data_IF_351504790548
#
_entry.id   IF_351504790548
#
_cell.length_a   1.000
_cell.length_b   1.000
_cell.length_c   1.000
_cell.angle_alpha   90.00
_cell.angle_beta   90.00
_cell.angle_gamma   90.00
#
_symmetry.space_group_name_H-M   'P 1'
#
loop_
_entity.id
_entity.type
_entity.pdbx_description
1 polymer ?
#
# COMPACT_ATOMS: atom_id res chain seq x y z
N UNK A 1 -0.28 9.01 -25.89
CA UNK A 1 0.18 7.70 -25.01
C UNK A 1 0.67 6.43 -25.58
N UNK A 2 0.01 5.61 -26.64
CA UNK A 2 0.50 4.33 -27.21
C UNK A 2 1.43 3.94 -27.34
N UNK A 3 1.98 5.48 -28.42
CA UNK A 3 3.55 5.20 -28.61
C UNK A 3 4.65 5.72 -28.18
N UNK A 4 3.91 6.26 -26.60
CA UNK A 4 5.44 6.44 -25.26
C UNK A 4 4.91 5.31 -24.73
N UNK A 5 3.96 4.21 -24.86
CA UNK A 5 4.24 3.04 -23.99
C UNK A 5 4.66 2.04 -24.97
N UNK A 6 4.80 2.46 -26.27
CA UNK A 6 5.42 1.68 -27.07
C UNK A 6 7.18 1.31 -26.84
N UNK A 7 7.32 2.67 -26.92
CA UNK A 7 8.98 3.15 -26.86
C UNK A 7 9.55 2.59 -25.48
N UNK A 8 8.54 3.11 -24.54
CA UNK A 8 8.62 2.54 -23.14
C UNK A 8 8.98 1.55 -22.78
N UNK A 9 8.14 0.44 -23.18
CA UNK A 9 8.50 -1.27 -23.32
C UNK A 9 9.57 -1.46 -24.16
N UNK A 10 9.91 -0.79 -25.41
CA UNK A 10 11.19 -1.17 -26.57
C UNK A 10 12.50 -0.51 -25.48
N UNK A 11 12.42 0.44 -24.96
CA UNK A 11 13.53 1.25 -24.18
C UNK A 11 13.88 0.31 -23.10
N UNK A 12 12.48 -0.17 -22.32
CA UNK A 12 13.12 -1.59 -21.33
C UNK A 12 13.63 -2.95 -21.35
N UNK A 13 13.26 -3.31 -22.75
CA UNK A 13 14.06 -4.51 -23.14
C UNK A 13 15.21 -4.48 -23.53
N UNK A 14 15.23 -3.10 -24.38
CA UNK A 14 16.80 -2.80 -25.27
C UNK A 14 18.18 -2.54 -23.42
N UNK A 15 17.33 -2.22 -22.92
CA UNK A 15 18.42 -1.44 -21.32
C UNK A 15 18.44 -3.28 -20.24
N UNK A 16 17.65 -4.23 -20.18
CA UNK A 16 17.49 -5.41 -19.98
C UNK A 16 18.61 -6.30 -20.58
N UNK A 17 18.62 -6.27 -21.88
CA UNK A 17 19.22 -6.90 -23.06
C UNK A 17 20.78 -6.26 -22.85
N UNK A 18 21.12 -4.92 -22.85
CA UNK A 18 22.62 -4.37 -22.82
C UNK A 18 23.20 -5.23 -21.35
N UNK A 19 22.14 -5.01 -20.49
CA UNK A 19 22.60 -5.53 -19.10
C UNK A 19 23.06 -6.78 -19.29
N UNK A 20 21.80 -7.63 -19.93
CA UNK A 20 22.53 -9.18 -19.79
C UNK A 20 24.05 -9.41 -20.50
N UNK A 21 24.33 -8.90 -21.60
CA UNK A 21 25.35 -8.79 -22.03
C UNK A 21 26.52 -7.77 -21.24
N UNK A 22 26.20 -7.08 -20.56
CA UNK A 22 27.01 -6.52 -19.66
C UNK A 22 27.26 -6.89 -17.80
N UNK A 23 26.76 -8.06 -17.88
CA UNK A 23 26.09 -8.86 -16.45
C UNK A 23 27.50 -8.97 -15.77
N UNK A 24 28.69 -9.86 -16.49
CA UNK A 24 30.06 -9.77 -15.52
C UNK A 24 30.64 -8.76 -14.92
N UNK A 25 30.40 -7.30 -15.80
CA UNK A 25 31.11 -6.18 -15.05
C UNK A 25 29.75 -5.23 -14.40
N UNK A 26 28.65 -5.56 -13.91
CA UNK A 26 27.54 -4.71 -13.76
C UNK A 26 27.23 -5.24 -12.74
N UNK A 27 26.74 -6.29 -12.42
CA UNK A 27 26.11 -7.14 -11.03
C UNK A 27 24.57 -6.72 -10.79
N UNK A 28 24.26 -5.51 -11.61
CA UNK A 28 22.82 -4.72 -11.10
C UNK A 28 21.79 -5.94 -11.35
N UNK A 29 21.49 -6.72 -12.40
CA UNK A 29 20.61 -7.27 -12.84
C UNK A 29 20.90 -8.97 -12.88
N UNK A 30 19.99 -9.80 -12.14
CA UNK A 30 20.49 -11.35 -12.37
C UNK A 30 19.95 -11.46 -13.92
N UNK A 31 20.89 -12.69 -14.73
CA UNK A 31 20.60 -12.94 -16.19
C UNK A 31 19.07 -13.41 -16.01
N UNK A 32 18.73 -14.69 -14.97
CA UNK A 32 17.56 -15.08 -15.09
C UNK A 32 15.86 -14.04 -14.87
N UNK A 33 16.65 -12.90 -14.11
CA UNK A 33 15.55 -11.63 -14.18
C UNK A 33 15.26 -10.79 -15.74
N UNK A 34 16.68 -11.09 -16.14
CA UNK A 34 16.35 -10.16 -17.41
C UNK A 34 15.97 -10.82 -18.41
N UNK A 35 15.94 -12.19 -18.72
CA UNK A 35 15.38 -12.70 -19.63
C UNK A 35 14.20 -13.27 -19.36
N UNK A 36 13.55 -13.25 -18.11
CA UNK A 36 11.67 -12.73 -17.75
C UNK A 36 11.39 -11.55 -18.43
N UNK A 37 11.84 -10.59 -17.85
CA UNK A 37 12.02 -9.23 -18.18
C UNK A 37 12.01 -8.60 -19.33
N UNK A 38 12.44 -9.69 -20.59
CA UNK A 38 12.68 -9.35 -21.77
C UNK A 38 11.78 -10.30 -22.87
N UNK A 39 11.43 -11.47 -22.36
CA UNK A 39 10.57 -12.01 -22.62
C UNK A 39 8.84 -11.41 -22.35
N UNK A 40 8.90 -11.02 -21.29
CA UNK A 40 7.65 -10.28 -20.86
C UNK A 40 7.28 -8.89 -21.31
N UNK A 41 8.24 -8.40 -22.24
CA UNK A 41 8.06 -7.04 -21.97
C UNK A 41 8.06 -7.22 -23.91
N UNK A 42 8.65 -8.22 -24.49
CA UNK A 42 8.54 -8.68 -26.05
C UNK A 42 6.96 -9.53 -26.32
N UNK A 43 6.64 -9.76 -25.78
CA UNK A 43 5.19 -10.31 -25.34
C UNK A 43 4.21 -9.42 -25.60
N UNK A 44 4.38 -7.96 -24.29
CA UNK A 44 3.57 -7.25 -24.45
C UNK A 44 3.39 -6.37 -25.85
N UNK A 45 4.59 -6.07 -26.13
CA UNK A 45 4.76 -5.63 -27.41
C UNK A 45 3.85 -5.99 -28.24
N UNK A 46 4.00 -7.21 -28.62
CA UNK A 46 3.52 -8.17 -29.96
C UNK A 46 2.52 -8.22 -29.63
N UNK A 47 1.76 -8.29 -28.36
CA UNK A 47 0.37 -8.03 -27.90
C UNK A 47 -0.57 -6.61 -28.69
N UNK A 48 0.42 -5.68 -27.48
CA UNK A 48 -0.02 -4.10 -28.09
C UNK A 48 -0.49 -3.86 -29.46
N UNK A 49 0.18 -4.60 -30.57
CA UNK A 49 0.08 -4.28 -31.94
C UNK A 49 -1.13 -5.08 -32.05
N UNK A 50 -1.23 -6.60 -32.26
CA UNK A 50 -2.26 -7.60 -32.67
C UNK A 50 -3.66 -7.21 -31.67
N UNK A 51 -3.65 -6.38 -31.01
CA UNK A 51 -4.95 -6.47 -29.97
C UNK A 51 -5.70 -5.34 -30.57
N UNK A 52 -5.40 -4.50 -31.68
CA UNK A 52 -6.33 -3.87 -32.57
C UNK A 52 -7.13 -4.47 -33.75
N UNK A 53 -6.62 -5.74 -33.96
CA UNK A 53 -7.11 -6.83 -35.09
C UNK A 53 -8.29 -8.03 -34.38
N UNK A 54 -8.19 -8.07 -33.02
CA UNK A 54 -9.31 -9.09 -32.36
C UNK A 54 -9.43 -9.11 -31.23
N UNK A 55 -10.91 -9.03 -30.54
CA UNK A 55 -10.93 -9.21 -29.53
C UNK A 55 -10.29 -9.81 -28.26
N UNK A 56 -9.96 -11.50 -29.03
CA UNK A 56 -9.16 -12.17 -28.33
C UNK A 56 -8.00 -11.99 -27.27
N UNK A 57 -7.24 -11.06 -28.76
CA UNK A 57 -6.27 -10.73 -28.77
C UNK A 57 -6.25 -9.20 -27.63
N UNK A 58 -6.83 -8.85 -27.85
CA UNK A 58 -7.08 -7.46 -26.90
C UNK A 58 -7.42 -8.04 -25.41
N UNK A 59 -7.96 -9.20 -24.79
CA UNK A 59 -8.18 -9.71 -23.64
C UNK A 59 -6.60 -10.25 -23.07
N UNK A 60 -6.13 -10.95 -23.85
CA UNK A 60 -5.00 -11.50 -23.67
C UNK A 60 -4.03 -10.39 -23.24
N UNK A 61 -4.07 -9.07 -23.97
CA UNK A 61 -2.93 -8.06 -23.75
C UNK A 61 -3.16 -7.86 -22.58
N UNK A 62 -4.81 -7.43 -22.25
CA UNK A 62 -5.19 -6.95 -20.87
C UNK A 62 -4.60 -7.83 -20.01
N UNK A 63 -4.75 -9.18 -19.63
CA UNK A 63 -4.22 -10.08 -19.03
C UNK A 63 -2.77 -9.94 -18.56
N UNK A 64 -1.99 -10.11 -19.62
CA UNK A 64 -0.22 -9.59 -19.61
C UNK A 64 0.11 -8.66 -19.10
N UNK A 65 -0.49 -7.66 -19.75
CA UNK A 65 -0.03 -6.20 -19.04
C UNK A 65 -0.39 -6.23 -17.41
N UNK A 66 -1.74 -6.54 -17.05
CA UNK A 66 -2.15 -6.66 -15.93
C UNK A 66 -0.84 -7.53 -14.76
N UNK A 67 -0.34 -8.24 -15.54
CA UNK A 67 0.66 -9.14 -14.00
C UNK A 67 2.05 -8.84 -14.28
N UNK A 68 2.40 -8.28 -15.53
CA UNK A 68 3.95 -8.53 -15.41
C UNK A 68 3.89 -6.97 -16.15
N UNK A 69 3.26 -5.88 -16.96
CA UNK A 69 4.07 -4.34 -16.61
C UNK A 69 4.40 -3.61 -15.81
N UNK A 70 3.34 -3.50 -14.50
CA UNK A 70 4.15 -2.86 -13.58
C UNK A 70 5.41 -3.08 -13.42
N UNK A 71 6.01 -4.56 -12.50
CA UNK A 71 7.20 -4.78 -12.40
C UNK A 71 8.36 -4.55 -13.27
N UNK A 72 7.65 -5.13 -14.52
CA UNK A 72 8.74 -4.96 -15.81
C UNK A 72 9.38 -3.30 -16.02
N UNK A 73 8.70 -2.43 -16.36
CA UNK A 73 8.72 -1.26 -16.10
C UNK A 73 9.29 -0.20 -15.02
N UNK A 74 8.61 -0.92 -13.67
CA UNK A 74 9.37 -0.55 -12.45
C UNK A 74 10.83 -0.74 -12.54
N UNK A 75 11.20 -2.10 -12.61
CA UNK A 75 12.30 -2.67 -11.96
C UNK A 75 13.46 -2.15 -13.49
N UNK A 76 12.94 -1.97 -14.49
CA UNK A 76 13.49 -1.59 -15.89
C UNK A 76 14.23 -0.01 -15.51
N UNK A 77 13.18 0.64 -15.15
CA UNK A 77 13.31 2.19 -14.24
C UNK A 77 14.31 1.97 -13.15
N UNK A 78 14.61 1.54 -12.44
CA UNK A 78 14.93 1.31 -11.35
C UNK A 78 16.96 1.15 -11.48
N UNK A 79 16.82 -0.20 -12.25
CA UNK A 79 17.71 -0.47 -12.91
C UNK A 79 18.86 0.15 -13.41
N UNK A 80 17.58 0.85 -14.73
CA UNK A 80 18.60 2.15 -15.77
C UNK A 80 19.08 3.74 -14.80
N UNK A 81 18.59 3.85 -13.37
CA UNK A 81 19.31 4.55 -12.23
C UNK A 81 20.57 4.45 -11.23
N UNK A 82 20.20 3.04 -11.43
CA UNK A 82 21.83 2.25 -10.46
C UNK A 82 22.56 2.05 -11.66
N UNK A 83 22.43 2.28 -12.62
CA UNK A 83 23.36 2.60 -13.67
C UNK A 83 24.00 3.90 -13.95
N UNK A 84 22.88 4.64 -13.25
CA UNK A 84 23.44 6.35 -13.49
C UNK A 84 24.26 6.56 -12.39
N UNK A 85 23.74 6.05 -11.44
CA UNK A 85 24.53 6.27 -9.87
C UNK A 85 26.14 5.45 -10.29
N UNK A 86 26.09 4.53 -10.74
CA UNK A 86 27.65 4.24 -11.28
C UNK A 86 28.57 4.93 -12.19
N UNK A 87 27.94 5.23 -13.30
CA UNK A 87 28.38 6.11 -13.99
C UNK A 87 28.46 7.04 -13.73
N UNK A 88 27.75 8.32 -12.78
CA UNK A 88 28.24 9.63 -12.49
C UNK A 88 28.21 9.85 -11.07
N UNK A 89 29.03 9.24 -10.22
CA UNK A 89 28.94 9.35 -8.75
C UNK A 89 29.27 10.68 -8.35
N UNK A 90 29.39 12.31 -9.25
CA UNK A 90 29.72 13.36 -8.81
C UNK A 90 28.38 13.73 -8.95
N UNK A 91 27.31 13.42 -9.39
CA UNK A 91 25.75 14.52 -9.43
C UNK A 91 24.78 13.49 -9.10
N UNK A 92 25.02 12.67 -7.98
CA UNK A 92 23.80 11.61 -7.88
C UNK A 92 22.52 11.93 -7.31
N UNK A 93 23.09 13.46 -5.99
CA UNK A 93 21.53 13.85 -5.69
C UNK A 93 20.78 14.51 -7.14
N UNK A 94 21.56 14.72 -8.24
CA UNK A 94 20.76 15.17 -9.41
C UNK A 94 20.16 14.32 -9.79
N UNK A 95 20.91 13.19 -10.40
CA UNK A 95 20.22 11.70 -10.41
C UNK A 95 19.29 11.25 -9.44
N UNK A 96 19.39 11.27 -7.98
CA UNK A 96 18.77 11.04 -7.09
C UNK A 96 16.79 12.01 -7.34
N UNK A 97 16.71 12.99 -7.42
CA UNK A 97 15.89 13.89 -7.76
C UNK A 97 14.78 13.27 -9.05
N UNK A 98 16.08 13.12 -10.04
CA UNK A 98 15.37 12.74 -11.59
C UNK A 98 14.58 11.55 -11.27
N UNK A 99 15.14 10.60 -10.46
CA UNK A 99 14.72 9.22 -10.13
C UNK A 99 13.61 9.20 -8.92
N UNK A 100 13.20 10.07 -8.09
CA UNK A 100 12.42 10.23 -7.21
C UNK A 100 11.13 10.56 -7.91
N UNK A 101 11.13 11.74 -9.22
CA UNK A 101 10.71 12.52 -9.44
C UNK A 101 9.75 11.67 -10.94
N UNK A 102 10.97 11.02 -11.55
CA UNK A 102 10.83 10.34 -12.99
C UNK A 102 9.40 8.99 -12.29
N UNK A 103 9.88 8.31 -11.21
CA UNK A 103 9.38 7.20 -10.62
C UNK A 103 8.01 7.01 -10.56
N UNK A 104 7.17 8.76 -10.07
CA UNK A 104 5.80 9.15 -9.99
C UNK A 104 5.27 8.78 -11.41
N UNK A 105 5.78 8.81 -12.60
CA UNK A 105 5.19 9.14 -13.74
C UNK A 105 6.02 7.67 -14.42
N UNK A 106 6.67 6.47 -14.05
CA UNK A 106 6.72 5.03 -14.54
C UNK A 106 5.18 4.44 -15.12
N UNK A 107 4.68 4.56 -14.43
CA UNK A 107 3.09 3.14 -15.14
C UNK A 107 2.17 4.57 -15.60
N UNK A 108 2.23 5.59 -15.86
CA UNK A 108 1.58 6.87 -16.62
C UNK A 108 0.77 5.93 -17.96
N UNK A 109 2.19 5.66 -18.78
CA UNK A 109 1.40 5.71 -20.35
C UNK A 109 0.84 3.94 -20.05
N UNK A 110 1.48 3.08 -19.53
CA UNK A 110 0.20 1.88 -19.14
C UNK A 110 -0.89 1.94 -18.55
N UNK A 111 -0.99 2.90 -17.18
CA UNK A 111 -2.39 2.87 -17.06
C UNK A 111 -3.28 3.59 -17.89
N UNK A 112 -2.98 4.57 -18.66
CA UNK A 112 -3.84 5.42 -19.89
C UNK A 112 -4.21 4.39 -21.04
N UNK A 113 -3.27 3.74 -20.94
CA UNK A 113 -3.66 2.73 -22.76
C UNK A 113 -4.25 1.67 -21.85
N UNK A 114 -3.61 1.33 -20.87
CA UNK A 114 -4.26 -0.59 -20.66
C UNK A 114 -5.04 -0.30 -19.30
N UNK A 115 -4.53 0.02 -18.41
CA UNK A 115 -4.88 -0.03 -16.66
C UNK A 115 -6.86 0.87 -17.17
N UNK A 116 -6.86 1.60 -17.58
CA UNK A 116 -8.07 2.51 -17.43
C UNK A 116 -9.05 2.22 -18.29
N UNK A 117 -9.13 1.37 -18.39
CA UNK A 117 -9.44 0.26 -20.15
C UNK A 117 -10.07 -1.48 -19.40
N UNK A 118 -10.06 -1.82 -18.00
CA UNK A 118 -10.52 -2.41 -17.13
C UNK A 118 -11.91 -2.69 -17.17
N UNK A 119 -12.63 -3.13 -17.53
CA UNK A 119 -14.08 -3.85 -17.47
C UNK A 119 -14.35 -4.45 -16.34
N UNK A 120 -14.32 -5.35 -16.27
CA UNK A 120 -14.22 -6.59 -15.12
C UNK A 120 -14.12 -6.01 -13.72
N UNK A 121 -14.45 -5.79 -12.52
CA UNK A 121 -14.31 -5.63 -11.49
C UNK A 121 -12.89 -6.20 -11.03
N UNK A 122 -13.14 -8.02 -11.18
CA UNK A 122 -11.77 -8.28 -10.80
C UNK A 122 -10.35 -8.31 -11.46
N UNK A 123 -10.81 -7.88 -12.53
CA UNK A 123 -9.16 -7.50 -13.06
C UNK A 123 -8.84 -5.88 -12.67
N UNK A 124 -9.79 -4.70 -12.26
CA UNK A 124 -9.43 -4.12 -11.46
C UNK A 124 -8.64 -3.91 -10.09
N UNK A 125 -9.54 -4.67 -9.66
CA UNK A 125 -8.43 -5.77 -8.25
C UNK A 125 -7.20 -5.74 -8.44
N UNK A 126 -7.07 -6.94 -9.06
CA UNK A 126 -5.83 -8.01 -9.50
C UNK A 126 -4.73 -6.26 -9.97
N UNK A 127 -5.18 -5.56 -11.39
CA UNK A 127 -4.48 -4.24 -11.10
C UNK A 127 -3.85 -3.81 -10.18
N UNK A 128 -4.69 -2.92 -8.79
CA UNK A 128 -4.58 -2.59 -7.78
C UNK A 128 -3.35 -3.48 -6.92
N UNK A 129 -3.35 -4.80 -6.58
CA UNK A 129 -2.68 -5.18 -5.77
C UNK A 129 -1.57 -5.65 -6.75
N UNK A 130 -1.06 -5.85 -8.26
CA UNK A 130 -0.53 -5.75 -8.93
C UNK A 130 0.95 -5.05 -8.59
N UNK A 131 0.44 -3.56 -8.96
CA UNK A 131 0.71 -2.08 -9.21
C UNK A 131 1.48 -2.06 -7.23
N UNK A 132 0.95 -2.32 -6.33
CA UNK A 132 0.97 -2.27 -4.73
C UNK A 132 2.53 -3.55 -4.73
N UNK A 133 2.35 -4.66 -5.26
CA UNK A 133 3.18 -5.69 -5.15
C UNK A 133 4.56 -5.24 -5.92
N UNK A 134 4.69 -4.44 -6.94
CA UNK A 134 5.72 -4.03 -7.37
C UNK A 134 6.38 -3.49 -7.29
N UNK A 135 6.04 -2.69 -5.81
CA UNK A 135 6.78 -1.58 -4.87
C UNK A 135 6.90 -2.42 -3.87
N UNK A 136 7.32 -3.34 -3.57
CA UNK A 136 8.07 -4.50 -2.41
C UNK A 136 9.51 -4.30 -3.40
N UNK A 137 9.72 -4.44 -4.36
CA UNK A 137 10.78 -4.69 -5.33
C UNK A 137 11.36 -3.17 -4.63
N UNK A 138 11.30 -1.96 -4.67
CA UNK A 138 11.82 -0.82 -4.73
C UNK A 138 13.42 -0.60 -3.67
N UNK A 139 13.14 -1.34 -2.43
CA UNK A 139 13.86 -1.60 -2.02
C UNK A 139 15.55 -2.62 -2.15
N UNK A 140 15.23 -3.12 -3.22
CA UNK A 140 16.40 -4.17 -3.62
C UNK A 140 17.30 -2.75 -4.47
N UNK A 141 16.85 -1.80 -4.80
CA UNK A 141 17.66 -0.74 -5.84
C UNK A 141 17.83 0.66 -4.48
N UNK A 142 18.70 0.99 -4.35
CA UNK A 142 18.46 1.65 -2.76
C UNK A 142 19.25 3.07 -3.54
N UNK A 143 19.00 4.30 -3.11
CA UNK A 143 19.21 5.37 -3.80
C UNK A 143 20.56 5.61 -3.06
N UNK A 144 21.11 5.69 -3.86
CA UNK A 144 22.45 6.39 -3.99
C UNK A 144 23.35 7.87 -4.08
N UNK A 145 22.87 8.73 -2.65
CA UNK A 145 23.03 9.75 -2.78
C UNK A 145 23.59 10.10 -1.39
N UNK A 146 24.37 11.65 -1.48
CA UNK A 146 24.80 12.27 0.03
C UNK A 146 23.96 13.22 1.02
N UNK A 147 22.71 13.37 -0.11
CA UNK A 147 21.58 14.35 0.93
C UNK A 147 21.01 13.04 1.50
N UNK A 148 20.95 13.46 2.96
CA UNK A 148 19.91 12.51 4.04
C UNK A 148 18.92 12.46 3.51
N UNK A 149 17.81 13.67 3.31
CA UNK A 149 16.84 13.83 2.89
C UNK A 149 16.00 13.09 2.03
N UNK A 150 17.05 12.86 0.81
CA UNK A 150 16.48 12.38 -0.29
C UNK A 150 16.30 10.90 0.15
N UNK A 151 17.61 10.25 1.18
CA UNK A 151 17.91 9.00 1.37
C UNK A 151 16.37 8.83 2.20
N UNK A 152 15.97 9.29 2.69
CA UNK A 152 14.89 9.27 3.80
C UNK A 152 13.95 9.26 3.41
N UNK A 153 13.47 10.55 2.25
CA UNK A 153 12.45 10.32 1.99
C UNK A 153 12.25 9.17 0.71
N UNK A 154 13.39 8.27 0.19
CA UNK A 154 13.03 7.03 -0.85
C UNK A 154 13.22 6.13 0.43
N UNK A 155 13.63 6.27 1.05
CA UNK A 155 13.84 4.76 1.52
C UNK A 155 12.41 4.60 3.39
N UNK A 156 11.41 6.00 2.90
CA UNK A 156 10.39 5.86 3.79
C UNK A 156 8.97 4.77 2.82
N UNK A 157 9.26 4.63 1.83
CA UNK A 157 8.54 4.48 0.60
C UNK A 157 7.34 5.25 0.21
N UNK A 158 7.85 6.74 0.52
CA UNK A 158 6.87 8.00 0.32
C UNK A 158 6.84 8.60 -1.35
N UNK A 159 7.63 7.81 -1.84
CA UNK A 159 8.14 7.40 -3.66
C UNK A 159 6.81 6.96 -3.90
N UNK A 160 6.80 5.72 -3.70
CA UNK A 160 5.79 4.68 -3.79
C UNK A 160 4.40 5.11 -3.55
N UNK A 161 4.40 6.38 -2.54
CA UNK A 161 3.12 6.82 -2.40
C UNK A 161 2.30 7.55 -3.34
N UNK A 162 3.69 8.82 -3.91
CA UNK A 162 3.26 9.77 -4.82
C UNK A 162 3.19 8.91 -6.08
N UNK A 163 3.65 8.06 -6.56
CA UNK A 163 3.51 6.99 -7.61
C UNK A 163 2.07 6.54 -7.56
N UNK A 164 1.94 5.81 -6.75
CA UNK A 164 0.58 5.26 -6.33
C UNK A 164 -0.97 6.90 -6.62
N UNK A 165 -0.23 7.47 -5.87
CA UNK A 165 -1.60 8.46 -6.07
C UNK A 165 -1.99 8.91 -7.69
N UNK A 166 -0.84 8.90 -8.59
CA UNK A 166 -0.83 9.57 -9.91
C UNK A 166 -1.18 8.08 -10.63
N UNK A 167 -0.96 6.63 -10.08
CA UNK A 167 -1.68 5.54 -10.79
C UNK A 167 -3.01 5.70 -10.38
N UNK A 168 -3.89 5.63 -9.21
CA UNK A 168 -4.81 5.85 -8.83
C UNK A 168 -5.77 6.97 -9.24
N UNK A 169 -5.22 8.37 -9.32
CA UNK A 169 -5.78 9.09 -10.23
C UNK A 169 -6.06 9.26 -11.68
N UNK A 170 -5.21 8.40 -12.17
CA UNK A 170 -5.67 8.26 -13.61
C UNK A 170 -6.32 6.93 -14.01
N UNK A 171 -6.12 6.07 -13.40
CA UNK A 171 -6.71 4.74 -13.31
C UNK A 171 -8.54 5.02 -12.81
N UNK A 172 -8.45 5.62 -12.16
CA UNK A 172 -9.96 6.06 -11.84
C UNK A 172 -10.75 6.77 -12.98
N UNK A 173 -10.13 7.92 -12.95
CA UNK A 173 -10.41 8.51 -14.29
C UNK A 173 -10.65 7.56 -15.81
N UNK A 174 -9.87 6.95 -15.97
CA UNK A 174 -10.08 5.63 -16.95
C UNK A 174 -11.06 4.87 -16.45
N UNK A 175 -11.45 4.80 -15.54
CA UNK A 175 -12.68 3.43 -15.08
C UNK A 175 -13.97 4.63 -15.41
N UNK A 176 -14.18 6.00 -15.26
CA UNK A 176 -15.30 6.78 -15.03
C UNK A 176 -15.40 7.04 -13.36
N UNK A 177 -14.48 6.93 -12.63
CA UNK A 177 -14.66 6.97 -11.47
C UNK A 177 -14.05 8.69 -11.01
N UNK A 178 -13.71 9.33 -9.43
CA UNK A 178 -13.07 10.29 -8.80
C UNK A 178 -12.15 9.60 -7.87
N UNK A 179 -11.80 10.28 -7.37
CA UNK A 179 -11.13 9.77 -6.34
C UNK A 179 -11.32 11.01 -5.36
N UNK A 180 -12.17 10.51 -4.38
CA UNK A 180 -13.02 11.59 -3.00
C UNK A 180 -12.15 10.68 -1.86
N UNK A 181 -11.31 12.07 -1.54
CA UNK A 181 -10.67 12.15 -0.41
C UNK A 181 -11.43 12.84 0.65
N UNK A 182 -12.41 13.53 -0.30
CA UNK A 182 -13.58 14.30 1.15
C UNK A 182 -14.67 14.44 0.39
N UNK A 183 -16.24 13.92 1.03
CA UNK A 183 -17.17 13.54 0.42
C UNK A 183 -18.10 14.21 1.42
N UNK A 184 -18.83 14.79 1.44
CA UNK A 184 -19.80 15.96 2.05
C UNK A 184 -20.87 15.11 2.24
N UNK A 185 -20.49 15.53 3.97
CA UNK A 185 -22.11 14.98 4.70
C UNK A 185 -23.15 15.73 5.09
N UNK A 186 -24.51 15.63 5.39
CA UNK A 186 -25.12 16.22 6.50
C UNK A 186 -24.65 16.23 7.61
N UNK A 187 -23.91 17.29 8.46
CA UNK A 187 -23.73 17.44 9.86
C UNK A 187 -25.04 17.45 10.77
N UNK A 188 -25.39 16.22 11.77
CA UNK A 188 -26.46 16.15 12.95
C UNK A 188 -25.24 15.76 14.33
N UNK A 189 -26.30 16.64 15.26
CA UNK A 189 -25.77 16.12 16.70
C UNK A 189 -25.18 14.63 16.75
N UNK A 190 -26.06 13.87 16.31
CA UNK A 190 -25.83 12.27 16.18
C UNK A 190 -24.57 12.23 15.69
N UNK A 191 -24.72 12.59 14.18
CA UNK A 191 -23.27 12.27 13.10
C UNK A 191 -22.30 12.54 13.57
N UNK A 192 -22.03 13.52 14.40
CA UNK A 192 -20.64 14.31 14.72
C UNK A 192 -20.57 13.85 16.13
N UNK A 193 -21.48 13.48 17.06
CA UNK A 193 -20.86 12.32 18.43
C UNK A 193 -20.60 11.39 17.94
N UNK A 194 -21.07 10.17 16.94
CA UNK A 194 -20.53 9.20 16.31
C UNK A 194 -19.15 8.95 15.67
N UNK A 195 -18.77 10.36 14.85
CA UNK A 195 -17.92 10.65 14.51
C UNK A 195 -16.45 10.64 15.53
N UNK A 196 -16.59 11.58 16.69
CA UNK A 196 -15.96 11.93 17.56
C UNK A 196 -15.59 10.71 18.40
N UNK A 197 -16.53 10.03 18.66
CA UNK A 197 -16.45 8.60 19.56
C UNK A 197 -15.99 7.58 18.74
N UNK A 198 -16.09 7.32 17.34
CA UNK A 198 -15.55 6.48 16.61
C UNK A 198 -13.83 6.65 16.21
N UNK A 199 -13.62 8.18 16.10
CA UNK A 199 -12.14 8.54 16.30
C UNK A 199 -11.79 8.47 17.74
N UNK A 200 -11.89 8.14 18.74
CA UNK A 200 -11.54 8.50 19.60
C UNK A 200 -11.47 7.05 20.16
N UNK A 201 -11.96 6.08 19.67
CA UNK A 201 -12.18 4.35 19.81
C UNK A 201 -10.93 3.81 19.27
N UNK A 202 -10.78 4.46 18.12
CA UNK A 202 -10.03 4.21 16.78
C UNK A 202 -8.61 4.36 17.66
N UNK A 203 -8.29 5.61 17.85
CA UNK A 203 -7.01 6.20 18.50
C UNK A 203 -6.89 5.28 19.85
N UNK A 204 -7.74 5.26 20.49
CA UNK A 204 -7.66 4.25 21.69
C UNK A 204 -7.28 2.98 21.56
N UNK A 205 -7.92 2.24 20.47
CA UNK A 205 -7.62 0.96 20.27
C UNK A 205 -6.19 0.99 19.21
N UNK A 206 -5.08 1.86 18.92
CA UNK A 206 -4.10 1.74 18.78
C UNK A 206 -3.29 2.04 19.67
N UNK A 207 -3.33 2.12 20.55
CA UNK A 207 -2.94 2.21 21.85
C UNK A 207 -3.17 1.07 22.31
N UNK A 208 -4.47 0.95 22.94
CA UNK A 208 -4.57 -1.00 22.85
C UNK A 208 -3.80 -2.17 22.58
N UNK A 209 -4.25 -2.14 20.98
CA UNK A 209 -2.93 -2.81 20.14
C UNK A 209 -1.98 -3.07 20.47
N UNK A 210 -1.07 -1.54 20.11
CA UNK A 210 0.14 -1.54 20.01
C UNK A 210 0.93 -2.28 21.62
N UNK A 211 -0.31 -1.30 22.89
CA UNK A 211 0.63 -1.51 24.45
C UNK A 211 0.65 -3.04 24.59
N UNK A 212 -0.92 -3.95 24.20
CA UNK A 212 -1.09 -5.04 25.05
C UNK A 212 0.05 -5.90 24.43
N UNK A 213 0.69 -5.97 24.00
CA UNK A 213 1.88 -6.98 23.34
C UNK A 213 3.08 -6.69 24.34
N UNK A 214 3.15 -5.77 25.26
CA UNK A 214 4.18 -5.32 26.46
C UNK A 214 4.17 -5.41 27.87
N UNK A 215 2.60 -4.92 27.97
CA UNK A 215 1.96 -4.68 28.71
C UNK A 215 2.20 -5.88 29.94
N UNK A 216 2.48 -5.43 31.56
CA UNK A 216 2.90 -6.37 32.33
C UNK A 216 1.67 -6.77 33.30
N UNK A 217 0.26 -5.88 32.63
CA UNK A 217 -0.66 -6.18 33.65
C UNK A 217 -1.85 -5.41 32.68
N UNK A 218 -3.02 -5.78 32.89
CA UNK A 218 -4.40 -4.91 32.56
C UNK A 218 -4.45 -3.57 31.99
N UNK A 219 -3.90 -3.24 33.04
CA UNK A 219 -4.41 -1.51 33.11
C UNK A 219 -3.01 -1.16 32.45
N UNK A 220 -2.03 -1.64 32.10
CA UNK A 220 -1.02 -0.69 31.20
C UNK A 220 -1.46 -1.14 29.72
N UNK A 221 -1.94 -2.39 29.55
CA UNK A 221 -2.65 -2.11 28.40
C UNK A 221 -3.91 -1.63 27.42
N UNK A 222 -4.77 -0.71 28.99
CA UNK A 222 -5.79 0.16 28.50
C UNK A 222 -5.70 1.03 28.33
N UNK A 223 -5.17 1.80 29.87
CA UNK A 223 -5.24 2.84 29.68
C UNK A 223 -3.69 3.32 30.82
N UNK A 224 -3.15 2.91 31.39
CA UNK A 224 -1.80 2.94 31.93
C UNK A 224 0.03 2.96 30.98
N UNK A 225 -0.30 3.23 30.17
CA UNK A 225 0.31 3.30 29.18
C UNK A 225 1.71 3.98 29.37
N UNK A 226 2.66 2.88 29.19
CA UNK A 226 4.20 3.63 29.38
C UNK A 226 4.61 4.30 28.04
N UNK A 227 4.50 5.55 28.15
CA UNK A 227 5.27 6.35 27.17
C UNK A 227 6.20 6.46 27.48
N UNK A 228 7.73 6.05 28.12
CA UNK A 228 9.01 5.77 27.84
C UNK A 228 9.41 4.96 26.98
N UNK A 229 8.48 4.01 26.54
CA UNK A 229 8.71 2.85 25.58
C UNK A 229 8.63 3.38 24.59
N UNK A 230 8.13 4.63 23.99
CA UNK A 230 8.40 5.96 22.60
C UNK A 230 9.03 5.99 22.35
N UNK A 231 10.56 5.99 21.91
CA UNK A 231 11.32 6.80 21.59
C UNK A 231 11.73 7.00 19.86
N UNK A 232 11.46 7.70 19.22
CA UNK A 232 11.88 7.87 17.42
C UNK A 232 13.40 7.45 17.53
N UNK A 233 13.95 8.20 18.26
CA UNK A 233 15.76 7.95 18.27
C UNK A 233 15.97 6.70 18.73
N UNK A 234 15.54 5.87 19.00
CA UNK A 234 15.88 4.37 19.19
C UNK A 234 15.02 3.17 18.62
N UNK A 235 14.66 3.61 17.73
CA UNK A 235 13.53 2.63 16.83
C UNK A 235 13.71 1.63 16.82
N UNK A 236 13.70 0.40 16.99
CA UNK A 236 14.02 -1.08 16.13
C UNK A 236 14.08 -1.32 15.14
N UNK A 237 13.19 -0.65 14.14
CA UNK A 237 12.85 -0.59 12.82
C UNK A 237 13.50 0.64 12.26
N UNK A 238 14.32 1.82 12.49
CA UNK A 238 14.82 2.88 12.21
C UNK A 238 16.06 3.08 13.05
N UNK A 239 16.55 2.09 13.50
CA UNK A 239 18.23 2.71 14.44
C UNK A 239 18.54 4.04 14.39
N UNK A 240 18.44 4.99 15.36
CA UNK A 240 19.14 6.08 15.09
C UNK A 240 19.10 7.38 13.62
N UNK A 241 17.44 7.05 13.06
CA UNK A 241 17.22 7.75 12.23
C UNK A 241 15.48 8.43 12.61
N UNK A 242 14.98 9.16 13.76
CA UNK A 242 14.17 9.11 13.93
C UNK A 242 12.90 10.08 12.47
N UNK A 243 14.20 10.73 11.76
CA UNK A 243 12.97 11.37 10.75
C UNK A 243 12.54 10.02 9.71
N UNK A 244 13.14 9.34 9.63
CA UNK A 244 12.77 8.07 9.03
C UNK A 244 11.33 7.50 9.55
N UNK A 245 11.26 7.33 11.21
CA UNK A 245 9.91 6.98 11.85
C UNK A 245 9.12 7.95 11.60
N UNK A 246 8.98 9.24 11.24
CA UNK A 246 7.69 9.80 10.84
C UNK A 246 7.41 10.06 9.50
N UNK A 247 8.41 9.95 8.43
CA UNK A 247 8.34 9.70 6.52
C UNK A 247 7.89 8.77 6.57
N UNK A 248 7.67 7.56 7.41
CA UNK A 248 7.55 5.67 7.21
C UNK A 248 6.13 5.67 7.78
N UNK A 249 5.88 6.16 8.64
CA UNK A 249 4.62 6.57 9.49
C UNK A 249 3.28 7.39 8.61
N UNK A 250 4.09 8.54 8.03
CA UNK A 250 3.38 9.45 6.82
C UNK A 250 2.70 8.24 5.63
N UNK A 251 3.89 7.47 4.96
CA UNK A 251 3.68 6.56 4.10
C UNK A 251 2.61 6.15 4.04
N UNK A 252 2.82 4.71 5.52
CA UNK A 252 2.12 4.28 5.82
C UNK A 252 0.56 4.54 5.43
N UNK A 253 -0.06 5.14 6.57
CA UNK A 253 -0.97 6.18 6.46
C UNK A 253 -1.52 6.68 5.44
N UNK A 254 -0.91 7.05 4.50
CA UNK A 254 -1.28 7.46 3.04
C UNK A 254 -1.17 6.45 1.88
N UNK A 255 -0.24 5.49 1.72
CA UNK A 255 -0.09 4.71 0.73
C UNK A 255 -1.09 3.58 1.15
N UNK A 256 -1.61 2.88 1.78
CA UNK A 256 -2.46 1.50 2.49
C UNK A 256 -3.61 2.34 2.45
N UNK A 257 -3.96 3.68 2.86
CA UNK A 257 -5.54 3.81 3.19
C UNK A 257 -6.25 4.23 1.39
N UNK A 258 -4.71 4.64 0.35
CA UNK A 258 -5.26 4.81 -0.74
C UNK A 258 -5.49 3.45 -1.50
N UNK A 259 -4.49 2.47 -1.13
CA UNK A 259 -4.85 1.13 -1.81
C UNK A 259 -6.22 0.53 -1.12
N UNK A 260 -6.48 0.97 0.20
CA UNK A 260 -7.63 0.74 0.78
C UNK A 260 -8.97 0.75 0.11
N UNK A 261 -8.87 2.42 -0.15
CA UNK A 261 -9.67 3.13 -0.82
C UNK A 261 -10.04 2.97 -2.72
N UNK A 262 -9.17 2.57 -3.00
CA UNK A 262 -9.30 1.85 -4.90
C UNK A 262 -9.72 0.52 -4.16
N UNK A 263 -9.33 -0.50 -3.61
CA UNK A 263 -10.47 -1.73 -2.99
C UNK A 263 -12.16 -1.17 -3.25
N UNK A 264 -12.02 -0.50 -1.90
CA UNK A 264 -13.57 0.43 -1.73
C UNK A 264 -14.19 0.64 -2.87
N UNK A 265 -13.99 1.33 -3.93
CA UNK A 265 -14.36 1.74 -4.98
C UNK A 265 -14.57 0.69 -5.59
N UNK A 266 -13.72 -0.31 -6.04
CA UNK A 266 -13.88 -2.03 -6.94
C UNK A 266 -15.09 -2.29 -6.47
N UNK A 267 -15.19 -2.93 -4.88
CA UNK A 267 -15.77 -3.30 -4.15
C UNK A 267 -17.44 -2.74 -4.65
N UNK A 268 -17.04 -1.38 -4.47
CA UNK A 268 -18.54 -0.71 -4.38
C UNK A 268 -19.48 -0.71 -5.79
N UNK A 269 -18.62 -1.10 -6.45
CA UNK A 269 -19.04 -1.13 -8.31
C UNK A 269 -19.45 -3.26 -8.21
N UNK A 270 -18.79 -3.52 -7.65
CA UNK A 270 -18.87 -5.38 -7.61
C UNK A 270 -20.24 -5.73 -6.75
N UNK A 271 -20.26 -4.96 -5.58
CA UNK A 271 -21.54 -5.30 -4.83
C UNK A 271 -23.10 -4.20 -4.97
N UNK A 272 -22.78 -3.74 -5.95
CA UNK A 272 -23.95 -2.54 -6.17
C UNK A 272 -25.21 -2.77 -5.70
N UNK A 273 -25.74 -4.02 -6.15
CA UNK A 273 -27.08 -4.12 -6.53
C UNK A 273 -27.16 -5.65 -5.56
N UNK A 274 -26.13 -5.91 -4.17
CA UNK A 274 -26.24 -6.81 -3.08
C UNK A 274 -26.41 -6.11 -1.91
N UNK A 275 -27.60 -6.77 -1.22
CA UNK A 275 -28.54 -6.35 -0.20
C UNK A 275 -27.53 -6.17 1.30
N UNK A 276 -26.54 -6.84 1.33
CA UNK A 276 -24.89 -6.62 2.10
C UNK A 276 -23.75 -5.32 1.60
N UNK A 277 -24.44 -4.91 0.27
CA UNK A 277 -23.09 -3.80 0.09
C UNK A 277 -21.75 -3.13 0.97
N UNK A 278 -22.53 -2.79 2.04
CA UNK A 278 -21.64 -2.19 3.02
C UNK A 278 -20.63 -2.63 3.85
N UNK A 279 -21.75 -3.94 4.40
CA UNK A 279 -20.99 -4.53 5.08
C UNK A 279 -19.63 -5.67 4.59
N UNK A 280 -20.38 -6.32 3.12
CA UNK A 280 -19.39 -6.88 1.94
C UNK A 280 -17.95 -6.08 1.26
N UNK A 281 -18.31 -4.37 1.26
CA UNK A 281 -17.16 -3.65 1.12
C UNK A 281 -15.89 -3.57 2.28
N UNK A 282 -16.87 -3.11 3.50
CA UNK A 282 -15.86 -3.44 4.62
C UNK A 282 -15.25 -4.92 5.12
N UNK A 283 -16.03 -5.76 5.32
CA UNK A 283 -15.23 -7.10 5.61
C UNK A 283 -13.93 -7.51 4.26
N UNK A 284 -14.47 -7.82 3.17
CA UNK A 284 -13.43 -7.94 2.05
C UNK A 284 -12.36 -7.01 2.20
N UNK A 285 -13.17 -5.40 1.47
CA UNK A 285 -11.45 -4.75 1.67
C UNK A 285 -10.54 -5.08 2.84
N UNK A 286 -11.25 -5.24 4.18
CA UNK A 286 -10.41 -5.19 4.98
C UNK A 286 -9.46 -7.26 5.21
N UNK A 287 -10.05 -7.84 4.77
CA UNK A 287 -9.50 -9.67 4.40
C UNK A 287 -8.35 -9.10 3.21
N UNK A 288 -9.07 -8.48 2.21
CA UNK A 288 -7.77 -8.19 1.02
C UNK A 288 -6.50 -7.50 1.90
N UNK A 289 -6.89 -6.48 1.85
CA UNK A 289 -5.78 -5.85 2.86
C UNK A 289 -4.93 -6.26 4.10
N UNK A 290 -6.04 -7.25 4.37
CA UNK A 290 -4.79 -8.14 5.95
C UNK A 290 -3.83 -9.13 5.41
N UNK A 291 -4.66 -9.66 4.10
CA UNK A 291 -3.82 -10.54 3.55
C UNK A 291 -2.70 -9.86 2.40
N UNK A 292 -2.66 -8.97 2.06
CA UNK A 292 -1.66 -8.49 1.10
C UNK A 292 -0.39 -8.01 2.39
N UNK A 293 -0.55 -8.27 3.71
CA UNK A 293 0.81 -8.13 4.81
C UNK A 293 1.08 -9.77 4.46
N UNK A 294 1.23 -10.16 4.21
CA UNK A 294 1.78 -11.58 3.64
C UNK A 294 3.04 -11.62 3.15
N UNK A 295 2.69 -10.69 2.13
CA UNK A 295 3.92 -9.96 1.19
C UNK A 295 5.08 -9.59 2.30
N UNK A 296 4.78 -9.64 3.45
CA UNK A 296 5.97 -9.18 4.52
C UNK A 296 7.13 -10.28 4.69
N UNK A 297 7.10 -11.68 4.59
CA UNK A 297 7.10 -12.42 4.57
C UNK A 297 8.37 -12.70 3.12
N UNK A 298 8.24 -11.85 2.43
CA UNK A 298 9.38 -11.71 1.57
C UNK A 298 10.12 -10.24 1.69
N UNK A 299 9.42 -9.11 1.79
CA UNK A 299 10.16 -7.78 1.82
C UNK A 299 10.89 -7.49 3.47
N UNK A 300 10.36 -8.57 4.50
CA UNK A 300 11.15 -8.51 5.98
C UNK A 300 11.50 -9.71 6.14
N UNK A 301 11.64 -10.93 5.65
CA UNK A 301 11.97 -12.00 5.65
C UNK A 301 11.46 -12.84 7.02
N UNK A 302 9.85 -12.33 7.19
CA UNK A 302 9.11 -12.67 8.64
C UNK A 302 8.57 -14.11 8.32
N UNK A 303 8.87 -15.23 9.14
CA UNK A 303 8.52 -16.68 9.11
C UNK A 303 6.83 -16.18 9.11
N UNK A 304 6.14 -17.91 8.64
CA UNK A 304 4.77 -17.72 8.53
C UNK A 304 3.95 -17.52 9.27
N UNK A 305 4.05 -18.06 10.59
CA UNK A 305 3.22 -17.82 11.95
C UNK A 305 3.14 -16.29 12.64
N UNK A 306 4.69 -15.61 12.65
CA UNK A 306 4.38 -14.60 13.13
C UNK A 306 3.66 -13.55 11.71
N UNK A 307 3.80 -13.90 10.25
CA UNK A 307 2.88 -13.18 9.38
C UNK A 307 1.53 -13.41 9.49
N UNK A 308 1.17 -14.47 9.87
CA UNK A 308 0.07 -15.08 9.95
C UNK A 308 -0.97 -14.14 11.00
N UNK A 309 -0.37 -13.89 12.70
CA UNK A 309 -0.38 -13.30 13.63
C UNK A 309 -0.74 -11.80 13.26
N UNK A 310 -0.06 -10.96 12.44
CA UNK A 310 0.20 -9.56 11.87
C UNK A 310 -1.11 -9.65 11.10
N UNK A 311 -1.82 -10.72 9.97
CA UNK A 311 -2.62 -10.79 9.06
C UNK A 311 -3.55 -10.77 10.22
N UNK A 312 -3.85 -11.01 11.67
CA UNK A 312 -5.03 -10.84 11.89
C UNK A 312 -5.38 -10.17 12.94
N UNK A 313 -4.04 -9.60 13.19
CA UNK A 313 -4.36 -8.32 14.04
C UNK A 313 -4.84 -7.18 12.53
N UNK A 314 -4.03 -7.16 11.77
CA UNK A 314 -4.77 -5.84 10.97
C UNK A 314 -5.78 -6.29 10.20
N UNK A 315 -6.33 -7.59 10.67
CA UNK A 315 -7.98 -7.00 9.56
C UNK A 315 -8.91 -6.39 10.27
N UNK A 316 -8.81 -6.22 11.92
CA UNK A 316 -9.94 -5.58 12.49
C UNK A 316 -9.71 -3.85 12.73
N UNK A 317 -8.30 -3.90 12.46
CA UNK A 317 -8.13 -2.29 12.11
C UNK A 317 -8.60 -1.86 10.75
N UNK A 318 -8.11 -2.77 9.93
CA UNK A 318 -8.73 -2.64 8.60
C UNK A 318 -9.88 -2.26 8.19
N UNK A 319 -11.01 -2.78 9.29
CA UNK A 319 -12.32 -2.66 9.09
C UNK A 319 -12.65 -1.33 9.69
N UNK A 320 -12.07 -0.99 10.91
CA UNK A 320 -12.19 0.31 11.50
C UNK A 320 -11.97 1.06 10.40
N UNK A 321 -10.62 1.48 9.73
CA UNK A 321 -10.29 2.13 8.81
C UNK A 321 -11.43 2.40 7.47
N UNK A 322 -11.66 1.28 7.24
CA UNK A 322 -12.87 1.34 5.99
C UNK A 322 -14.23 1.88 6.52
N UNK A 323 -14.69 1.56 7.69
CA UNK A 323 -15.74 2.55 9.08
C UNK A 323 -15.40 3.93 8.49
N UNK A 324 -14.44 4.35 9.10
CA UNK A 324 -14.35 5.56 9.63
C UNK A 324 -14.31 6.53 8.22
N UNK A 325 -13.98 5.60 7.45
CA UNK A 325 -13.87 6.61 5.92
C UNK A 325 -15.18 6.65 5.50
N UNK A 326 -16.05 5.26 5.13
CA UNK A 326 -17.29 5.10 4.53
C UNK A 326 -18.44 5.80 5.43
N UNK A 327 -18.27 5.69 6.93
CA UNK A 327 -18.89 6.48 7.50
C UNK A 327 -18.78 8.11 7.51
N UNK A 328 -17.62 8.57 7.60
CA UNK A 328 -17.55 9.92 7.83
C UNK A 328 -17.11 10.82 6.51
N UNK A 329 -17.05 9.90 5.36
CA UNK A 329 -16.53 10.67 3.97
C UNK A 329 -15.08 11.08 3.13
N UNK A 330 -14.66 11.22 4.66
CA UNK A 330 -13.23 11.77 5.27
C UNK A 330 -12.23 10.49 5.10
N UNK A 331 -11.33 10.40 3.90
CA UNK A 331 -10.22 9.35 4.19
C UNK A 331 -9.14 9.78 4.70
N UNK A 332 -8.71 11.18 4.80
CA UNK A 332 -7.66 12.13 5.40
C UNK A 332 -8.12 11.41 7.24
N UNK A 333 -8.98 11.13 7.69
CA UNK A 333 -9.35 10.91 8.78
C UNK A 333 -8.86 9.14 8.95
N UNK A 334 -8.85 8.45 8.20
CA UNK A 334 -8.59 6.85 8.55
C UNK A 334 -7.01 7.16 7.99
N UNK A 335 -6.48 7.84 7.07
CA UNK A 335 -4.85 8.12 6.98
C UNK A 335 -4.48 8.68 8.68
N UNK A 336 -4.91 9.89 8.88
CA UNK A 336 -4.47 9.93 10.68
C UNK A 336 -4.31 9.06 11.80
N UNK A 337 -5.71 8.02 11.91
CA UNK A 337 -5.17 7.14 12.68
C UNK A 337 -4.74 6.13 12.54
N UNK A 338 -4.47 5.55 11.21
CA UNK A 338 -3.54 4.50 10.57
C UNK A 338 -2.49 4.73 11.14
N UNK A 339 -2.10 6.61 10.62
CA UNK A 339 -0.44 6.70 10.68
C UNK A 339 -0.03 7.44 12.56
N UNK A 340 -1.37 7.11 13.43
CA UNK A 340 -1.21 6.78 14.68
C UNK A 340 -0.86 5.42 15.32
N UNK A 341 -1.53 4.47 14.07
CA UNK A 341 -1.17 2.93 14.51
C UNK A 341 0.53 2.80 14.20
N UNK A 342 1.22 3.24 12.89
CA UNK A 342 2.37 2.95 12.60
C UNK A 342 3.18 3.87 13.04
N UNK A 343 2.89 5.15 14.01
CA UNK A 343 3.63 5.85 14.63
C UNK A 343 3.95 5.06 15.88
N UNK A 344 2.82 4.23 16.67
CA UNK A 344 3.53 3.58 17.81
C UNK A 344 4.26 2.60 17.82
N UNK A 345 3.87 1.84 16.53
CA UNK A 345 4.86 0.25 16.03
C UNK A 345 5.86 0.88 15.81
N UNK A 346 6.28 2.12 15.28
CA UNK A 346 7.93 2.18 14.86
C UNK A 346 8.49 3.27 15.53
N UNK A 347 7.79 3.42 16.49
CA UNK A 347 8.53 4.51 17.79
C UNK A 347 8.59 3.48 18.97
N UNK A 348 7.71 2.55 19.10
CA UNK A 348 7.87 1.58 20.09
C UNK A 348 9.52 0.90 20.41
N UNK A 349 9.55 0.90 21.45
CA UNK A 349 10.91 0.20 22.27
C UNK A 349 10.95 -0.58 23.44
N UNK A 350 11.19 -1.90 23.22
CA UNK A 350 10.93 -2.34 24.57
C UNK A 350 12.17 -2.28 25.40
N UNK A 351 12.56 -1.57 26.57
CA UNK A 351 13.40 -0.95 26.99
C UNK A 351 15.03 -1.59 26.93
N UNK A 352 14.40 -3.11 26.78
CA UNK A 352 15.84 -4.12 27.01
C UNK A 352 15.82 -4.96 25.70
N UNK A 353 15.13 -4.78 24.64
CA UNK A 353 15.11 -6.28 24.06
C UNK A 353 15.80 -5.75 22.42
N UNK A 354 16.32 -6.56 21.89
CA UNK A 354 16.52 -6.46 20.25
C UNK A 354 15.63 -6.86 19.73
N UNK A 355 15.54 -6.63 18.55
CA UNK A 355 14.27 -6.95 17.16
C UNK A 355 14.14 -8.76 17.18
N UNK A 356 14.56 -9.56 18.10
CA UNK A 356 14.58 -10.64 17.63
C UNK A 356 13.81 -11.16 19.11
N UNK A 357 14.06 -10.54 20.00
CA UNK A 357 13.78 -10.61 20.98
C UNK A 357 12.45 -10.26 21.21
N UNK A 358 12.04 -8.79 20.60
CA UNK A 358 10.26 -8.32 20.22
C UNK A 358 9.87 -8.84 19.83
N UNK A 359 10.20 -10.18 18.19
CA UNK A 359 9.73 -10.91 17.80
C UNK A 359 8.94 -11.89 18.18
N UNK A 360 10.24 -12.84 19.21
CA UNK A 360 10.34 -13.96 19.98
C UNK A 360 8.81 -13.52 21.04
N UNK A 361 8.93 -12.22 22.20
CA UNK A 361 7.81 -12.12 22.58
C UNK A 361 6.36 -12.05 21.81
N UNK A 362 6.63 -11.05 20.66
CA UNK A 362 5.31 -11.70 19.92
C UNK A 362 4.53 -13.10 19.83
N UNK A 363 5.54 -13.70 19.16
CA UNK A 363 5.05 -15.27 18.60
C UNK A 363 4.58 -16.04 20.06
N UNK A 364 5.55 -15.75 21.23
CA UNK A 364 5.26 -16.22 22.44
C UNK A 364 4.19 -16.14 23.30
N UNK A 365 3.48 -14.84 22.85
CA UNK A 365 1.81 -14.13 23.37
C UNK A 365 1.42 -15.62 22.46
N UNK A 366 1.15 -15.51 21.53
CA UNK A 366 1.23 -16.86 20.58
C UNK A 366 -0.24 -16.23 20.03
N UNK A 367 -1.43 -16.43 19.50
CA UNK A 367 -2.73 -16.38 18.82
C UNK A 367 -3.40 -15.61 20.04
N UNK A 368 -3.04 -15.39 21.29
CA UNK A 368 -4.12 -14.97 22.31
C UNK A 368 -4.26 -13.47 21.84
N UNK A 369 -2.96 -12.68 21.71
CA UNK A 369 -2.82 -11.03 21.54
C UNK A 369 -4.11 -10.76 20.21
N UNK A 370 -3.67 -11.40 19.21
CA UNK A 370 -4.78 -11.48 18.16
C UNK A 370 -6.07 -11.51 17.73
N UNK A 371 -6.14 -12.59 19.14
CA UNK A 371 -7.96 -12.82 19.08
C UNK A 371 -8.51 -11.67 20.22
N UNK A 372 -7.70 -11.19 21.65
CA UNK A 372 -8.19 -10.04 22.21
C UNK A 372 -7.95 -9.04 21.47
N UNK A 373 -7.22 -9.01 20.42
CA UNK A 373 -7.42 -7.18 19.80
C UNK A 373 -9.00 -7.66 18.73
N UNK A 374 -9.07 -8.77 18.01
CA UNK A 374 -10.12 -8.03 17.51
C UNK A 374 -11.53 -8.99 18.26
N UNK A 375 -11.58 -9.19 19.57
CA UNK A 375 -12.19 -9.52 20.52
C UNK A 375 -12.87 -8.13 21.00
N UNK A 376 -11.77 -6.73 20.84
CA UNK A 376 -12.51 -5.89 21.35
C UNK A 376 -12.55 -4.79 20.22
N UNK A 377 -12.36 -5.12 19.05
CA UNK A 377 -13.08 -4.44 17.33
C UNK A 377 -13.92 -4.85 17.45
N UNK A 378 -14.24 -5.77 16.84
CA UNK A 378 -15.51 -6.87 16.45
C UNK A 378 -16.66 -6.26 17.02
N UNK A 379 -17.10 -5.89 18.43
CA UNK A 379 -17.87 -4.87 18.80
C UNK A 379 -18.72 -3.90 18.49
N UNK A 380 -17.50 -2.93 18.15
CA UNK A 380 -17.37 -1.77 17.21
C UNK A 380 -17.87 -1.81 15.92
N UNK A 381 -17.49 -2.64 15.32
CA UNK A 381 -17.65 -2.84 13.77
C UNK A 381 -18.99 -3.39 13.63
N UNK A 382 -19.66 -3.93 14.63
CA UNK A 382 -20.90 -4.78 14.05
C UNK A 382 -21.80 -3.67 14.90
N UNK A 383 -21.85 -2.79 15.66
CA UNK A 383 -22.18 -1.37 15.89
C UNK A 383 -22.46 -0.85 14.94
N UNK A 384 -21.54 -0.29 14.45
CA UNK A 384 -21.39 0.92 13.18
C UNK A 384 -22.24 -0.05 12.39
N UNK A 385 -22.09 -1.46 11.66
CA UNK A 385 -22.22 -1.94 10.43
C UNK A 385 -23.80 -2.67 10.79
N UNK A 386 -24.41 -1.80 11.91
CA UNK A 386 -25.96 -1.52 11.98
C UNK A 386 -26.57 -0.41 11.87
N UNK A 387 -28.26 -1.20 12.41
CA UNK A 387 -28.71 0.50 12.63
C UNK A 387 -28.49 1.76 11.21
N UNK A 388 -28.84 2.73 11.94
CA UNK A 388 -29.35 4.32 11.32
C UNK A 388 -27.61 4.52 10.64
N UNK A 389 -26.64 4.17 11.69
CA UNK A 389 -25.56 4.20 11.42
C UNK A 389 -24.59 3.15 9.64
N UNK A 390 -25.78 2.30 9.13
CA UNK A 390 -25.63 1.52 8.39
C UNK A 390 -25.45 2.29 7.45
N UNK A 391 -26.93 2.93 7.10
CA UNK A 391 -27.39 3.88 6.63
C UNK A 391 -26.70 5.46 5.65
N UNK A 392 -25.61 5.66 6.43
CA UNK A 392 -24.41 6.62 6.33
C UNK A 392 -23.73 5.93 6.04
N UNK A 393 -23.29 4.78 5.76
CA UNK A 393 -22.10 3.89 5.51
C UNK A 393 -22.36 3.62 3.88
N UNK A 394 -23.83 3.35 3.57
CA UNK A 394 -24.23 3.25 2.49
C UNK A 394 -24.25 4.11 1.85
N UNK A 395 -25.10 5.33 1.84
CA UNK A 395 -24.64 6.76 1.31
C UNK A 395 -23.28 6.93 0.61
N UNK A 396 -22.29 6.99 1.73
CA UNK A 396 -21.14 6.95 1.08
C UNK A 396 -20.80 5.75 -0.09
N UNK A 397 -21.11 5.13 0.13
CA UNK A 397 -20.68 3.81 -1.19
C UNK A 397 -21.09 4.15 -2.31
N UNK A 398 -22.40 4.39 -2.20
CA UNK A 398 -23.00 5.26 -3.42
C UNK A 398 -22.72 6.39 -3.99
N UNK A 399 -21.98 6.93 -3.25
CA UNK A 399 -21.36 8.12 -3.81
C UNK A 399 -20.15 7.60 -4.50
N UNK A 400 -19.52 7.12 -4.29
CA UNK A 400 -18.33 6.45 -4.75
C UNK A 400 -18.04 5.77 -6.07
N UNK A 401 -19.62 5.53 -6.49
CA UNK A 401 -19.79 5.59 -7.92
C UNK A 401 -20.04 6.34 -8.69
N UNK A 402 -20.33 7.41 -8.30
CA UNK A 402 -20.59 9.05 -8.90
C UNK A 402 -19.68 9.60 -9.33
N UNK A 403 -19.44 10.11 -10.70
CA UNK A 403 -18.50 10.89 -10.94
C UNK A 403 -18.53 12.52 -10.66
#
# INVERSE_FOLDING_TARGET
MKRCLQIQIAGSGLLCMFLLGMQIRTGILSPMKSEIIISTLMISLILLQLRAKNKYFFNISQIVNVLFLPYDLEMAYLVFFQLLFKSFPQITNLIGILRIVGFAFVLVPVTVVSYGKLRYWLSRLINIEMVVFTFLIFDDYPLISHNLFLRNFEYSGLVCALSFIVFLYLVLKGWGLKLWISIRQKWTRVFTFTTVGLIAFGIWYDFFAAFIQIADNFSEAIWNWNFSLLNPNQSLFFPGNPSLVYLATLEAGIFEELERYAILVVLAGALKNKKFRAQGMVLISALIFSLSHYSNMISEHKDFVTTSYQVMDVFAIGCLLAIIYLYTGKLWLAMIVHGVWDFLVFAMIPATMDIASFLDLYVSSGILVPVVINAVGIPVIIFMLSGKRLNNINIISEKLLKY
#
